data_IF_737801393929
#
_entry.id   IF_737801393929
#
_cell.length_a   1.000
_cell.length_b   1.000
_cell.length_c   1.000
_cell.angle_alpha   90.00
_cell.angle_beta   90.00
_cell.angle_gamma   90.00
#
_symmetry.space_group_name_H-M   'P 1'
#
loop_
_entity.id
_entity.type
_entity.pdbx_description
1 polymer ?
#
# COMPACT_ATOMS: atom_id res chain seq x y z
N UNK A 1 -9.11 18.93 -10.94
CA UNK A 1 -9.69 17.76 -10.22
C UNK A 1 -11.18 18.25 -9.81
N UNK A 2 -11.72 16.77 -10.12
CA UNK A 2 -13.34 17.33 -9.29
C UNK A 2 -12.75 17.72 -8.09
N UNK A 3 -13.85 18.09 -7.19
CA UNK A 3 -14.27 18.18 -5.97
C UNK A 3 -14.03 17.14 -5.22
N UNK A 4 -13.73 17.14 -3.91
CA UNK A 4 -13.37 16.24 -3.03
C UNK A 4 -14.47 15.59 -2.29
N UNK A 5 -15.61 16.28 -2.34
CA UNK A 5 -17.20 15.56 -2.03
C UNK A 5 -17.59 14.67 -3.39
N UNK A 6 -17.41 15.57 -4.39
CA UNK A 6 -18.04 14.84 -5.45
C UNK A 6 -17.34 13.16 -5.39
N UNK A 7 -15.79 13.28 -5.35
CA UNK A 7 -14.86 12.16 -5.49
C UNK A 7 -15.24 11.24 -4.45
N UNK A 8 -15.32 11.79 -3.47
CA UNK A 8 -15.65 11.01 -2.47
C UNK A 8 -16.71 10.00 -2.18
N UNK A 9 -18.30 10.90 -2.79
CA UNK A 9 -19.47 10.43 -3.14
C UNK A 9 -19.10 9.01 -4.07
N UNK A 10 -18.44 9.01 -5.16
CA UNK A 10 -18.11 8.28 -6.10
C UNK A 10 -17.59 7.34 -5.65
N UNK A 11 -16.64 7.11 -4.45
CA UNK A 11 -15.67 6.23 -4.09
C UNK A 11 -16.76 5.61 -3.32
N UNK A 12 -17.63 6.45 -2.58
CA UNK A 12 -18.68 5.54 -1.56
C UNK A 12 -20.04 4.54 -2.14
N UNK A 13 -20.28 4.98 -3.57
CA UNK A 13 -21.12 4.00 -4.10
C UNK A 13 -20.15 3.15 -4.71
N UNK A 14 -19.00 2.83 -5.49
CA UNK A 14 -18.20 1.57 -5.39
C UNK A 14 -18.11 0.85 -4.23
N UNK A 15 -17.87 1.49 -3.04
CA UNK A 15 -17.52 0.45 -1.78
C UNK A 15 -19.13 0.04 -1.45
N UNK A 16 -20.18 0.55 -1.76
CA UNK A 16 -21.35 0.15 -1.11
C UNK A 16 -22.00 -1.01 -2.06
N UNK A 17 -21.38 -0.30 -3.15
CA UNK A 17 -21.95 -1.94 -4.27
C UNK A 17 -20.89 -3.32 -3.96
N UNK A 18 -19.76 -2.76 -4.15
CA UNK A 18 -19.08 -4.05 -4.15
C UNK A 18 -18.67 -5.08 -2.77
N UNK A 19 -18.92 -3.74 -1.16
CA UNK A 19 -18.99 -4.30 -0.19
C UNK A 19 -17.42 -4.50 0.31
N UNK A 20 -16.39 -3.67 0.14
CA UNK A 20 -15.04 -4.57 0.57
C UNK A 20 -14.96 -4.68 2.03
N UNK A 21 -14.19 -6.06 2.60
CA UNK A 21 -14.09 -5.66 4.33
C UNK A 21 -13.05 -4.70 4.43
N UNK A 22 -11.89 -4.50 3.15
CA UNK A 22 -10.25 -4.18 3.51
C UNK A 22 -10.33 -3.60 2.56
N UNK A 23 -9.94 -1.85 2.95
CA UNK A 23 -9.23 -0.70 1.97
C UNK A 23 -7.53 -0.52 1.75
N UNK A 24 -7.55 -0.87 1.03
CA UNK A 24 -5.63 -0.21 1.04
C UNK A 24 -5.52 0.99 -0.14
N UNK A 25 -5.02 1.87 0.66
CA UNK A 25 -4.52 3.22 -0.04
C UNK A 25 -3.35 3.81 0.31
N UNK A 26 -3.18 5.06 -0.11
CA UNK A 26 -1.51 5.99 0.33
C UNK A 26 -1.22 6.47 1.36
N UNK A 27 -0.44 5.94 2.05
CA UNK A 27 -0.40 6.68 3.43
C UNK A 27 -0.48 8.18 3.64
N UNK A 28 -0.43 8.55 4.89
CA UNK A 28 -0.77 10.36 5.36
C UNK A 28 0.64 10.93 5.26
N UNK A 29 1.75 10.20 5.54
CA UNK A 29 3.19 10.77 5.56
C UNK A 29 3.71 10.07 3.79
N UNK A 30 3.32 11.37 2.76
CA UNK A 30 3.95 11.15 1.79
C UNK A 30 5.20 11.93 1.54
N UNK A 31 5.81 12.90 2.26
CA UNK A 31 6.84 13.51 2.15
C UNK A 31 8.13 12.84 1.34
N UNK A 32 8.15 11.89 1.46
CA UNK A 32 9.13 11.06 0.12
C UNK A 32 8.69 11.13 -1.04
N UNK A 33 7.50 11.18 -1.43
CA UNK A 33 6.96 11.24 -2.80
C UNK A 33 5.43 12.13 -3.17
N UNK A 34 5.35 13.45 -2.81
CA UNK A 34 4.43 13.75 -2.38
C UNK A 34 3.82 14.22 -4.01
N UNK A 35 3.49 13.14 -5.02
CA UNK A 35 2.71 13.28 -5.94
C UNK A 35 1.33 13.89 -5.85
N UNK A 36 0.57 14.93 -6.32
CA UNK A 36 -0.53 15.46 -6.21
C UNK A 36 -1.69 14.59 -6.41
N UNK A 37 -2.08 13.78 -7.24
CA UNK A 37 -3.18 12.41 -7.07
C UNK A 37 -2.88 11.53 -6.07
N UNK A 38 -1.58 11.33 -5.66
CA UNK A 38 -1.52 10.21 -4.50
C UNK A 38 -2.06 10.83 -3.48
N UNK A 39 -1.95 11.91 -3.24
CA UNK A 39 -2.17 12.98 -1.86
C UNK A 39 -4.30 12.98 -2.21
N UNK A 40 -4.29 12.69 -3.18
CA UNK A 40 -5.54 13.23 -2.96
C UNK A 40 -6.55 11.99 -3.12
N UNK A 41 -5.64 10.69 -3.53
CA UNK A 41 -6.30 9.44 -3.60
C UNK A 41 -6.50 8.89 -1.97
N UNK A 42 -5.44 9.53 -1.26
CA UNK A 42 -5.95 9.31 0.03
C UNK A 42 -6.75 10.16 1.09
N UNK A 43 -6.67 11.61 0.55
CA UNK A 43 -7.98 12.35 1.13
C UNK A 43 -9.49 11.66 1.17
N UNK A 44 -9.34 11.11 -0.39
CA UNK A 44 -11.21 10.55 -0.73
C UNK A 44 -11.13 9.31 0.14
N UNK A 45 -9.97 8.59 -0.03
CA UNK A 45 -9.82 6.83 0.90
C UNK A 45 -10.38 7.11 2.28
N UNK A 46 -9.74 7.86 2.64
CA UNK A 46 -10.54 8.05 4.21
C UNK A 46 -11.41 8.91 4.57
N UNK A 47 -12.12 9.89 3.85
CA UNK A 47 -13.53 10.20 3.86
C UNK A 47 -14.69 9.33 3.23
N UNK A 48 -14.26 8.41 2.11
CA UNK A 48 -15.33 7.39 1.68
C UNK A 48 -15.10 5.93 2.39
N UNK A 49 -14.30 5.87 3.06
CA UNK A 49 -13.97 4.51 4.48
C UNK A 49 -14.95 5.20 5.54
N UNK A 50 -14.82 6.16 6.24
CA UNK A 50 -15.62 6.80 7.36
C UNK A 50 -17.02 7.11 6.93
N UNK A 51 -17.53 7.27 5.53
CA UNK A 51 -18.48 7.77 4.85
C UNK A 51 -19.83 6.70 4.30
N UNK A 52 -19.27 5.17 4.32
CA UNK A 52 -19.68 4.47 3.22
C UNK A 52 -20.52 3.61 4.45
N UNK A 53 -20.25 3.67 5.59
CA UNK A 53 -21.25 3.10 6.40
C UNK A 53 -22.55 4.07 7.32
N UNK A 54 -22.23 5.06 7.11
CA UNK A 54 -23.35 5.96 7.56
C UNK A 54 -24.31 6.58 6.25
N UNK A 55 -25.71 6.38 6.47
CA UNK A 55 -26.83 6.56 5.57
C UNK A 55 -27.17 8.16 5.01
N UNK A 56 -26.86 8.59 5.86
CA UNK A 56 -27.08 10.18 5.84
C UNK A 56 -25.69 10.66 4.39
N UNK A 57 -24.67 10.23 4.48
CA UNK A 57 -24.16 10.80 3.09
C UNK A 57 -24.48 9.49 1.96
N UNK A 58 -24.32 10.51 1.20
CA UNK A 58 -25.05 9.69 -0.30
C UNK A 58 -25.84 8.78 -0.24
N UNK A 59 -27.10 9.33 -0.04
CA UNK A 59 -28.12 8.30 0.10
C UNK A 59 -28.68 7.83 -1.16
N UNK A 60 -28.07 8.06 -2.19
CA UNK A 60 -28.99 7.81 -3.78
C UNK A 60 -27.36 6.86 -3.60
N UNK A 61 -26.33 6.86 -3.24
CA UNK A 61 -25.14 5.76 -3.29
C UNK A 61 -25.39 4.14 -3.34
N UNK A 62 -26.92 3.90 -2.71
CA UNK A 62 -27.31 2.57 -2.02
C UNK A 62 -26.95 2.56 -0.69
N UNK A 63 -27.21 0.70 -0.62
CA UNK A 63 -27.49 0.33 0.77
C UNK A 63 -25.95 0.72 1.49
N UNK A 64 -25.92 0.92 2.99
CA UNK A 64 -24.76 1.37 3.54
C UNK A 64 -23.77 0.29 3.75
N UNK A 65 -22.58 0.23 4.15
CA UNK A 65 -21.44 -0.87 4.14
C UNK A 65 -20.15 -0.16 4.71
N UNK A 66 -19.82 -0.66 5.99
CA UNK A 66 -18.74 0.24 6.32
C UNK A 66 -17.76 -1.29 6.48
N UNK A 67 -17.01 -0.67 5.39
CA UNK A 67 -15.01 -1.73 5.41
C UNK A 67 -15.12 -1.68 6.46
N UNK A 68 -14.60 -3.02 7.06
CA UNK A 68 -13.58 -3.32 8.37
C UNK A 68 -12.68 -2.84 8.64
N UNK A 69 -11.57 -2.51 7.61
CA UNK A 69 -10.76 -2.23 8.33
C UNK A 69 -9.72 -1.53 7.03
N UNK A 70 -8.87 -0.28 6.87
CA UNK A 70 -7.97 0.53 6.35
C UNK A 70 -6.71 0.40 6.22
N UNK A 71 -5.75 -0.12 5.30
CA UNK A 71 -4.10 -0.21 5.21
C UNK A 71 -3.52 1.13 4.39
N UNK A 72 -2.18 1.62 5.10
CA UNK A 72 -1.80 2.79 4.47
C UNK A 72 -0.51 1.59 3.48
N UNK A 73 -0.16 1.66 2.42
CA UNK A 73 1.29 1.56 1.75
C UNK A 73 2.69 1.96 2.20
N UNK A 74 3.42 1.64 2.53
CA UNK A 74 4.78 2.89 2.34
C UNK A 74 5.77 1.74 1.76
N UNK A 75 7.04 2.85 2.22
CA UNK A 75 8.17 2.36 1.62
C UNK A 75 9.06 1.89 2.91
N UNK A 76 9.19 1.07 3.11
CA UNK A 76 9.61 -0.01 4.46
C UNK A 76 11.13 0.29 4.19
N UNK A 77 12.10 0.82 4.90
CA UNK A 77 13.48 1.25 5.02
C UNK A 77 14.19 0.02 5.18
N UNK A 78 13.59 -1.00 6.14
CA UNK A 78 14.68 -2.14 5.94
C UNK A 78 14.39 -3.09 4.48
N UNK A 79 13.37 -2.77 3.71
CA UNK A 79 13.27 -3.55 2.52
C UNK A 79 14.08 -2.59 1.53
N UNK A 80 14.46 -1.08 1.44
CA UNK A 80 15.10 -0.48 0.87
C UNK A 80 16.06 -0.67 0.40
N UNK A 81 16.65 -1.14 2.03
CA UNK A 81 18.43 -1.60 2.47
C UNK A 81 18.92 -3.01 2.22
N UNK A 82 17.68 -3.84 2.44
CA UNK A 82 18.03 -4.97 1.96
C UNK A 82 18.15 -5.13 0.32
N UNK A 83 17.57 -4.56 -0.09
CA UNK A 83 17.33 -4.75 -2.08
C UNK A 83 18.59 -3.91 -2.13
N UNK A 84 19.15 -2.83 -1.72
CA UNK A 84 20.28 -1.98 -2.00
C UNK A 84 21.33 -2.94 -1.95
N UNK A 85 21.52 -3.39 -0.35
CA UNK A 85 23.04 -4.58 0.14
C UNK A 85 23.01 -5.54 -1.18
N UNK A 86 21.95 -6.07 -1.31
CA UNK A 86 21.85 -7.43 -2.27
C UNK A 86 22.58 -6.66 -3.75
N UNK A 87 22.00 -5.76 -4.35
CA UNK A 87 22.51 -5.32 -5.76
C UNK A 87 23.71 -4.78 -5.73
N UNK A 88 24.15 -4.02 -4.69
CA UNK A 88 25.78 -3.80 -4.55
C UNK A 88 26.41 -5.31 -4.52
N UNK A 89 26.13 -6.18 -3.81
CA UNK A 89 26.70 -7.65 -4.16
C UNK A 89 27.01 -8.11 -5.02
N UNK A 90 25.95 -7.83 -6.28
CA UNK A 90 25.70 -8.88 -7.23
C UNK A 90 26.36 -7.73 -8.33
N UNK A 91 26.02 -6.52 -8.21
CA UNK A 91 26.57 -6.07 -9.24
C UNK A 91 27.58 -4.76 -9.31
N UNK A 92 27.91 -4.17 -8.07
CA UNK A 92 28.92 -3.73 -7.42
C UNK A 92 28.21 -2.45 -7.65
N UNK A 93 27.09 -1.95 -7.43
CA UNK A 93 26.61 -0.45 -7.78
C UNK A 93 25.20 -1.11 -7.33
N UNK A 94 24.40 0.45 -6.97
CA UNK A 94 22.69 -0.23 -6.99
C UNK A 94 22.20 1.34 -7.18
N UNK A 95 21.15 1.34 -7.73
CA UNK A 95 20.57 2.70 -8.22
C UNK A 95 19.49 3.37 -7.25
N UNK A 96 19.66 3.01 -5.69
CA UNK A 96 19.40 3.61 -4.84
C UNK A 96 20.48 4.96 -4.29
N UNK A 97 19.98 6.08 -4.53
CA UNK A 97 20.98 7.07 -4.26
C UNK A 97 20.92 7.54 -2.93
N UNK A 98 21.71 8.34 -2.26
CA UNK A 98 22.06 8.73 -0.79
C UNK A 98 20.46 9.69 -0.01
N UNK A 99 19.90 9.74 -1.21
CA UNK A 99 18.58 10.61 -0.73
C UNK A 99 17.72 9.65 -0.36
N UNK A 100 17.40 8.42 -1.31
CA UNK A 100 16.68 7.25 -0.92
C UNK A 100 17.34 6.33 0.27
N UNK A 101 18.51 6.37 0.54
CA UNK A 101 19.18 5.75 1.87
C UNK A 101 19.23 6.47 2.76
N UNK A 102 19.01 8.24 3.04
CA UNK A 102 19.23 9.13 4.35
C UNK A 102 17.43 9.00 4.18
N UNK A 103 16.35 8.78 3.50
CA UNK A 103 15.06 9.10 3.91
C UNK A 103 14.62 8.46 5.18
N UNK A 104 13.46 9.50 5.81
CA UNK A 104 13.71 9.22 7.70
C UNK A 104 12.79 7.93 7.41
N UNK A 105 13.09 6.51 8.41
CA UNK A 105 12.13 5.57 8.11
C UNK A 105 10.72 5.70 8.87
N UNK A 106 9.94 5.47 8.27
CA UNK A 106 8.83 4.84 8.92
C UNK A 106 8.70 3.37 9.67
N UNK A 107 9.47 2.46 9.95
CA UNK A 107 9.27 1.27 9.69
C UNK A 107 8.70 0.98 11.43
N UNK A 108 8.70 2.03 12.17
CA UNK A 108 8.17 1.96 13.43
C UNK A 108 6.25 2.21 13.92
N UNK A 109 5.63 2.37 12.37
CA UNK A 109 4.48 2.39 12.32
C UNK A 109 4.32 1.16 11.37
N UNK A 110 4.87 0.00 10.95
CA UNK A 110 4.53 -0.97 10.35
C UNK A 110 3.74 -1.91 11.13
N UNK A 111 2.43 -2.02 10.97
CA UNK A 111 1.40 -2.97 11.93
C UNK A 111 1.23 -4.48 11.53
N UNK A 112 1.65 -4.57 10.06
CA UNK A 112 1.25 -5.79 9.34
C UNK A 112 1.89 -6.16 8.00
N UNK A 113 2.91 -7.30 8.06
CA UNK A 113 3.54 -8.04 7.12
C UNK A 113 2.91 -9.28 6.21
N UNK A 114 2.92 -9.12 5.04
CA UNK A 114 2.01 -10.07 4.20
C UNK A 114 4.10 -11.07 3.36
N UNK A 115 3.37 -11.89 3.93
CA UNK A 115 4.64 -12.92 2.78
C UNK A 115 3.78 -12.86 1.45
N UNK A 116 4.72 -12.65 0.50
CA UNK A 116 4.42 -12.25 -1.17
C UNK A 116 5.39 -13.34 -1.80
N UNK A 117 6.30 -13.84 -1.00
CA UNK A 117 7.32 -14.40 -1.64
C UNK A 117 6.81 -15.38 -3.03
N UNK A 118 5.96 -15.88 -2.91
CA UNK A 118 5.22 -17.46 -4.05
C UNK A 118 4.70 -16.35 -5.28
N UNK A 119 4.46 -14.98 -5.19
CA UNK A 119 3.79 -13.92 -5.79
C UNK A 119 4.73 -13.17 -6.33
N UNK A 120 6.07 -12.98 -6.30
CA UNK A 120 6.97 -11.99 -7.48
C UNK A 120 6.96 -12.45 -8.34
N UNK A 121 6.35 -13.34 -9.07
CA UNK A 121 6.13 -13.67 -10.55
C UNK A 121 5.08 -12.84 -11.30
N UNK A 122 3.81 -12.45 -10.14
CA UNK A 122 2.60 -12.00 -10.40
C UNK A 122 3.32 -9.78 -10.23
N UNK A 123 4.11 -10.07 -9.61
CA UNK A 123 4.45 -8.36 -9.33
C UNK A 123 5.45 -8.03 -10.82
N UNK A 124 6.14 -9.18 -11.56
CA UNK A 124 7.29 -8.40 -12.27
C UNK A 124 6.83 -8.57 -13.32
N UNK A 125 5.70 -9.63 -13.77
CA UNK A 125 4.72 -9.82 -15.05
C UNK A 125 3.87 -8.41 -15.36
N UNK A 126 3.47 -7.74 -13.57
CA UNK A 126 2.27 -6.53 -13.83
C UNK A 126 3.56 -5.33 -14.15
N UNK A 127 4.51 -4.81 -13.51
CA UNK A 127 6.01 -3.95 -14.23
C UNK A 127 5.92 -4.27 -15.38
N UNK A 128 6.22 -5.44 -15.86
CA UNK A 128 6.50 -5.44 -17.47
C UNK A 128 5.29 -4.94 -18.32
N UNK A 129 4.28 -4.92 -18.09
CA UNK A 129 2.66 -4.95 -19.01
C UNK A 129 3.02 -3.63 -19.12
N UNK A 130 3.22 -2.86 -18.05
CA UNK A 130 3.30 -0.90 -18.04
C UNK A 130 4.44 -0.76 -18.74
N UNK A 131 5.17 -1.25 -19.92
CA UNK A 131 5.80 -0.81 -20.56
C UNK A 131 6.50 0.53 -21.15
N UNK A 132 5.11 1.63 -21.55
CA UNK A 132 5.13 2.95 -21.03
C UNK A 132 5.93 3.81 -19.98
N UNK A 133 5.76 2.93 -19.02
CA UNK A 133 5.72 3.50 -17.50
C UNK A 133 7.02 2.93 -16.76
N UNK A 134 7.05 2.14 -17.21
CA UNK A 134 8.10 1.28 -16.45
C UNK A 134 9.53 0.79 -17.65
N UNK A 135 10.59 0.93 -17.37
CA UNK A 135 11.62 0.53 -18.33
C UNK A 135 12.19 -1.31 -18.10
N UNK A 136 12.04 -1.92 -19.21
CA UNK A 136 11.88 -3.73 -18.72
C UNK A 136 13.14 -3.96 -18.20
N UNK A 137 14.22 -3.16 -18.52
CA UNK A 137 15.54 -3.15 -17.81
C UNK A 137 16.08 -2.22 -17.01
N UNK A 138 15.36 -1.88 -16.44
CA UNK A 138 15.61 -1.13 -15.34
C UNK A 138 15.87 -1.60 -13.97
N UNK A 139 17.65 -1.65 -13.55
CA UNK A 139 17.67 -2.26 -12.04
C UNK A 139 17.64 -2.03 -10.99
N UNK A 140 16.45 -0.50 -11.04
CA UNK A 140 15.17 -0.91 -9.93
C UNK A 140 14.42 -1.31 -9.81
N UNK A 141 13.91 -1.93 -10.70
CA UNK A 141 12.43 -2.82 -10.50
C UNK A 141 13.10 -4.15 -10.87
N UNK A 142 14.05 -4.67 -11.48
CA UNK A 142 14.25 -5.97 -11.98
C UNK A 142 15.74 -5.94 -11.77
N UNK A 143 16.47 -5.30 -11.22
CA UNK A 143 17.94 -5.93 -11.01
C UNK A 143 18.21 -7.16 -10.00
N UNK A 144 17.49 -7.58 -9.67
CA UNK A 144 16.98 -8.66 -8.32
C UNK A 144 15.64 -9.51 -9.04
N UNK A 145 15.95 -10.76 -9.45
CA UNK A 145 14.98 -11.96 -10.07
C UNK A 145 14.11 -11.89 -8.86
N UNK A 146 12.76 -12.62 -9.27
CA UNK A 146 12.05 -12.91 -8.41
C UNK A 146 12.28 -14.15 -7.45
N UNK A 147 13.41 -14.99 -7.83
CA UNK A 147 13.87 -15.68 -6.44
C UNK A 147 14.71 -15.17 -5.69
N UNK A 148 15.96 -14.50 -6.09
CA UNK A 148 16.41 -13.29 -5.30
C UNK A 148 15.96 -12.42 -4.39
N UNK A 149 14.89 -11.42 -4.76
CA UNK A 149 13.87 -10.68 -4.24
C UNK A 149 13.16 -11.17 -3.43
N UNK A 150 12.40 -13.02 -3.37
CA UNK A 150 12.14 -13.53 -2.47
C UNK A 150 13.48 -13.90 -1.32
N UNK A 151 13.97 -14.30 -1.55
CA UNK A 151 15.18 -14.60 -0.51
C UNK A 151 15.82 -12.87 0.32
N UNK A 152 15.69 -11.87 -0.16
CA UNK A 152 16.32 -10.62 0.01
C UNK A 152 15.02 -10.08 0.86
N UNK A 153 13.91 -9.64 0.25
CA UNK A 153 12.72 -9.09 1.31
C UNK A 153 10.97 -9.56 0.91
N UNK A 154 10.86 -11.08 1.41
CA UNK A 154 9.82 -11.63 0.76
C UNK A 154 8.26 -11.05 1.29
N UNK A 155 8.68 -9.49 1.60
CA UNK A 155 7.44 -9.27 2.25
C UNK A 155 6.92 -7.82 1.59
N UNK A 156 5.49 -7.59 2.02
CA UNK A 156 4.71 -6.41 1.50
C UNK A 156 4.13 -6.08 3.02
N UNK A 157 4.68 -4.51 3.45
CA UNK A 157 4.79 -3.89 4.58
C UNK A 157 3.29 -3.00 4.73
N UNK A 158 2.49 -2.82 5.84
CA UNK A 158 1.34 -1.96 5.90
C UNK A 158 1.22 -1.86 7.28
N UNK A 159 0.74 -0.69 7.58
CA UNK A 159 0.13 0.25 8.90
C UNK A 159 -1.63 -0.26 8.68
N UNK A 160 -1.96 -0.19 9.46
CA UNK A 160 -3.32 -0.72 10.05
C UNK A 160 -3.70 1.10 10.32
N UNK A 161 -4.40 1.76 9.41
CA UNK A 161 -4.42 3.17 9.07
C UNK A 161 -6.38 3.52 10.31
N UNK A 162 -7.43 2.52 9.74
CA UNK A 162 -8.48 2.38 10.82
C UNK A 162 -8.91 0.97 10.56
N UNK A 163 -9.34 0.86 11.93
CA UNK A 163 -10.23 -0.26 12.00
C UNK A 163 -12.00 -0.24 12.76
N UNK A 164 -12.49 -1.28 12.67
CA UNK A 164 -13.94 -0.82 13.13
C UNK A 164 -14.09 -2.14 14.51
N UNK A 165 -12.57 -3.03 14.12
CA UNK A 165 -13.03 -4.18 15.24
C UNK A 165 -11.59 -4.31 16.26
N UNK A 166 -10.95 -3.18 16.27
CA UNK A 166 -10.02 -3.02 17.08
C UNK A 166 -8.37 -3.17 16.43
N UNK A 167 -7.45 -2.60 17.62
CA UNK A 167 -6.04 -1.92 16.76
C UNK A 167 -5.20 -3.47 16.89
N UNK A 168 -4.01 -3.51 16.34
CA UNK A 168 -2.86 -4.41 16.45
C UNK A 168 -2.07 -4.30 18.10
N UNK A 169 -1.93 -5.09 18.63
CA UNK A 169 -0.98 -4.96 20.30
C UNK A 169 0.06 -4.52 19.81
N UNK A 170 0.57 -3.53 20.47
CA UNK A 170 1.88 -3.15 20.88
C UNK A 170 2.80 -4.33 20.50
N UNK A 171 3.53 -4.11 19.45
CA UNK A 171 4.84 -5.08 19.32
C UNK A 171 3.88 -6.22 18.68
N UNK A 172 3.15 -6.54 18.16
CA UNK A 172 2.55 -7.52 17.19
C UNK A 172 2.62 -7.39 15.78
N UNK A 173 2.26 -8.40 14.39
CA UNK A 173 2.69 -7.78 13.46
C UNK A 173 1.01 -8.71 13.00
N UNK A 174 0.48 -8.15 12.50
CA UNK A 174 -0.52 -8.83 11.43
C UNK A 174 0.02 -9.44 10.10
N UNK A 175 -0.21 -10.82 9.66
CA UNK A 175 0.27 -11.75 8.78
C UNK A 175 -0.51 -11.92 7.56
N UNK A 176 -1.94 -11.08 7.94
CA UNK A 176 -3.34 -11.48 7.31
C UNK A 176 -4.04 -10.09 7.47
N UNK A 177 -4.28 -9.61 6.51
CA UNK A 177 -5.19 -8.19 6.14
C UNK A 177 -6.28 -8.78 7.08
N UNK A 178 -7.28 -9.37 6.89
CA UNK A 178 -8.35 -10.59 6.96
C UNK A 178 -8.17 -10.46 8.69
N UNK A 179 -7.23 -10.59 9.37
CA UNK A 179 -7.06 -10.61 11.07
C UNK A 179 -8.30 -9.92 11.51
N UNK A 180 -9.46 -10.78 12.21
CA UNK A 180 -10.25 -10.62 12.99
C UNK A 180 -11.38 -10.22 12.23
N UNK A 181 -11.45 -10.24 10.70
CA UNK A 181 -12.88 -9.95 10.16
C UNK A 181 -13.73 -11.02 10.11
N UNK A 182 -15.40 -11.20 10.43
CA UNK A 182 -16.01 -12.18 9.84
C UNK A 182 -16.62 -11.75 8.82
N UNK A 183 -17.16 -13.15 7.77
CA UNK A 183 -17.98 -13.53 6.89
C UNK A 183 -19.27 -13.12 7.30
#
# INVERSE_FOLDING_TARGET
MADIDESTGRLVALIRKERPQVILTYNDDQAGYPHPDHLKVHDISVLAFDRAGDPSWYPEAGEPWQPTKMYYTLWAKERVMSVHEALILKYGESPFDEKWLNRQSQDNRITTKLDVAKFMYARTRSLLAHATQVDPTSKWWFGLDDDEMSKVYPWEDWILARSTIGEVQAGMLETDLFVGVRA
#
